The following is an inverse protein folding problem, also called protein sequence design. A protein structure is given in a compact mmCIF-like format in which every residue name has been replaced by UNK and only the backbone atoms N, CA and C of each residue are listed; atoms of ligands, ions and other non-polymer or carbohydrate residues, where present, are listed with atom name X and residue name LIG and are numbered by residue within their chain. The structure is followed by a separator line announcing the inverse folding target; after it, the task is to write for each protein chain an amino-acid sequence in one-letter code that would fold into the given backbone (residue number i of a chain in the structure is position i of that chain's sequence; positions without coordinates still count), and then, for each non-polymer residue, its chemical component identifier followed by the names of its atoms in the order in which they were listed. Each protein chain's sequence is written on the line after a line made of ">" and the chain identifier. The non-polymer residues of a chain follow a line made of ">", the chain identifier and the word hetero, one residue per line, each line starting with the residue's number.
data_IF_215770494271
#
_entry.id   IF_215770494271
#
_cell.length_a   1.000
_cell.length_b   1.000
_cell.length_c   1.000
_cell.angle_alpha   90.00
_cell.angle_beta   90.00
_cell.angle_gamma   90.00
#
_symmetry.space_group_name_H-M   'P 1'
#
loop_
_entity.id
_entity.type
_entity.pdbx_description
1 polymer ?
#
# COMPACT_ATOMS: atom_id res chain seq x y z
N UNK A 1 -8.39 -12.86 16.31
CA UNK A 1 -7.28 -12.05 16.60
C UNK A 1 -6.32 -13.03 17.53
N UNK A 2 -5.26 -12.81 17.22
CA UNK A 2 -3.95 -13.63 17.64
C UNK A 2 -4.29 -14.30 19.14
N UNK A 3 -5.10 -13.80 20.09
CA UNK A 3 -5.40 -14.31 21.45
C UNK A 3 -6.76 -15.22 20.91
N UNK A 4 -7.00 -16.04 19.81
CA UNK A 4 -8.04 -16.90 19.18
C UNK A 4 -7.17 -17.93 18.90
N UNK A 5 -5.83 -18.12 18.21
CA UNK A 5 -5.29 -19.60 18.02
C UNK A 5 -4.03 -19.70 19.34
N UNK A 6 -3.17 -18.84 20.48
CA UNK A 6 -3.28 -18.90 21.15
C UNK A 6 -3.78 -18.55 22.73
N UNK A 7 -3.99 -19.35 23.32
CA UNK A 7 -4.89 -18.86 24.35
C UNK A 7 -4.02 -18.36 25.67
N UNK A 8 -3.99 -17.57 25.25
CA UNK A 8 -2.71 -15.89 26.45
C UNK A 8 -4.06 -14.83 26.41
N UNK A 9 -4.69 -15.53 27.72
CA UNK A 9 -4.74 -14.16 28.75
C UNK A 9 -3.74 -12.47 28.87
N UNK A 10 -4.93 -11.22 28.72
CA UNK A 10 -3.75 -10.07 28.56
C UNK A 10 -3.31 -10.19 30.27
N UNK A 11 -3.63 -10.79 31.24
CA UNK A 11 -3.24 -11.01 32.65
C UNK A 11 -1.72 -11.99 32.46
N UNK A 12 -1.57 -13.06 31.43
CA UNK A 12 -0.75 -13.91 31.21
C UNK A 12 0.64 -13.34 30.84
N UNK A 13 0.36 -12.11 29.39
CA UNK A 13 0.87 -11.66 28.81
C UNK A 13 1.94 -10.58 29.50
N UNK A 14 1.00 -9.94 30.53
CA UNK A 14 2.01 -9.08 31.69
C UNK A 14 2.54 -10.00 33.16
N UNK A 15 2.37 -11.11 32.95
CA UNK A 15 2.77 -12.19 33.84
C UNK A 15 3.50 -12.66 33.04
N UNK A 16 4.12 -12.61 32.12
CA UNK A 16 5.39 -13.44 31.41
C UNK A 16 6.14 -11.98 30.88
N UNK A 17 5.48 -10.97 30.32
CA UNK A 17 6.33 -9.59 30.65
C UNK A 17 6.88 -9.65 32.07
N UNK A 18 6.71 -9.55 33.01
CA UNK A 18 7.02 -9.63 34.10
C UNK A 18 8.22 -10.53 34.61
N UNK A 19 8.05 -12.02 34.27
CA UNK A 19 9.08 -12.65 35.01
C UNK A 19 9.99 -12.45 33.53
N UNK A 20 10.15 -11.94 32.04
CA UNK A 20 10.82 -11.69 31.19
C UNK A 20 12.15 -10.76 31.83
N UNK A 21 11.42 -9.70 32.61
CA UNK A 21 11.69 -8.71 33.02
C UNK A 21 13.27 -9.13 34.31
N UNK A 22 12.27 -9.51 35.14
CA UNK A 22 12.60 -10.61 36.32
C UNK A 22 14.19 -11.35 36.10
N UNK A 23 14.14 -12.41 34.86
CA UNK A 23 14.54 -13.30 34.25
C UNK A 23 16.05 -11.99 33.78
N UNK A 24 15.44 -10.61 33.15
CA UNK A 24 16.91 -9.67 32.63
C UNK A 24 17.54 -9.49 34.11
N UNK A 25 16.95 -9.44 34.78
CA UNK A 25 17.44 -8.21 35.51
C UNK A 25 18.34 -9.75 36.39
N UNK A 26 18.08 -11.22 36.85
CA UNK A 26 18.86 -12.03 37.22
C UNK A 26 20.16 -12.78 36.31
N UNK A 27 20.17 -12.66 35.23
CA UNK A 27 20.98 -12.54 33.96
C UNK A 27 22.27 -11.34 33.99
N UNK A 28 21.53 -10.03 34.85
CA UNK A 28 22.70 -9.21 34.28
C UNK A 28 24.08 -9.43 35.16
N UNK A 29 25.18 -9.04 34.40
CA UNK A 29 26.17 -9.63 35.19
C UNK A 29 26.53 -8.78 36.56
N UNK A 30 27.08 -9.53 37.56
CA UNK A 30 27.38 -8.43 38.92
C UNK A 30 28.03 -7.68 38.46
N UNK A 31 28.26 -6.16 38.35
CA UNK A 31 29.68 -5.12 38.68
C UNK A 31 30.51 -5.55 39.14
N UNK A 32 30.74 -6.49 39.51
CA UNK A 32 31.98 -7.18 40.72
C UNK A 32 32.03 -8.19 40.09
N UNK A 33 32.52 -8.86 39.13
CA UNK A 33 32.75 -10.61 38.95
C UNK A 33 33.95 -11.37 39.64
N UNK A 34 33.32 -12.22 40.27
CA UNK A 34 34.80 -13.12 41.22
C UNK A 34 34.37 -14.39 39.79
N UNK A 35 36.03 -14.94 40.02
CA UNK A 35 36.32 -15.89 38.90
C UNK A 35 35.63 -16.82 38.77
N UNK A 36 34.56 -16.60 37.63
CA UNK A 36 33.73 -17.79 37.37
C UNK A 36 33.92 -17.40 35.56
N UNK A 37 33.51 -18.55 34.98
CA UNK A 37 33.12 -18.33 33.64
C UNK A 37 32.29 -17.40 33.09
N UNK A 38 32.85 -16.77 32.03
CA UNK A 38 32.31 -15.34 31.62
C UNK A 38 30.98 -15.92 30.58
N UNK A 39 29.49 -15.69 30.86
CA UNK A 39 28.86 -15.93 29.67
C UNK A 39 28.46 -15.07 29.27
N UNK A 40 28.90 -14.69 27.98
CA UNK A 40 28.37 -13.92 27.24
C UNK A 40 27.03 -13.63 26.48
N UNK A 41 26.34 -13.35 26.99
CA UNK A 41 24.90 -13.48 26.65
C UNK A 41 24.39 -12.18 25.88
N UNK A 42 24.38 -12.27 24.76
CA UNK A 42 24.02 -11.57 23.47
C UNK A 42 22.40 -10.76 24.16
N UNK A 43 22.44 -9.80 24.79
CA UNK A 43 20.73 -9.36 25.60
C UNK A 43 20.09 -8.32 24.39
N UNK A 44 20.87 -7.92 23.34
CA UNK A 44 20.46 -7.43 22.46
C UNK A 44 19.20 -7.86 21.45
N UNK A 45 18.52 -8.79 21.90
CA UNK A 45 17.46 -9.32 21.03
C UNK A 45 16.42 -7.89 21.60
N UNK A 46 16.10 -7.06 21.19
CA UNK A 46 15.37 -6.43 21.45
C UNK A 46 14.03 -7.30 21.08
N UNK A 47 12.66 -7.32 21.46
CA UNK A 47 11.81 -7.39 20.58
C UNK A 47 11.06 -5.74 19.93
N UNK A 48 11.30 -5.93 18.88
CA UNK A 48 11.01 -4.90 18.29
C UNK A 48 9.42 -4.81 18.12
N UNK A 49 8.65 -3.95 18.90
CA UNK A 49 7.13 -3.65 19.32
C UNK A 49 6.32 -3.67 17.75
N UNK A 50 6.13 -4.56 17.14
CA UNK A 50 5.87 -4.46 15.88
C UNK A 50 4.22 -3.46 16.24
N UNK A 51 4.53 -2.92 15.41
CA UNK A 51 3.17 -1.26 16.18
C UNK A 51 2.20 -1.39 14.97
N UNK A 52 1.54 -2.17 15.64
CA UNK A 52 -0.19 -2.72 15.41
C UNK A 52 -0.92 -1.79 14.74
N UNK A 53 -0.04 -0.93 13.90
CA UNK A 53 -1.20 -0.11 13.58
C UNK A 53 -0.99 0.58 12.11
N UNK A 54 -0.32 -0.30 11.39
CA UNK A 54 -0.78 -0.43 10.05
C UNK A 54 -1.09 -1.40 9.66
N UNK A 55 -2.13 -1.87 8.77
CA UNK A 55 -3.03 -2.51 8.24
C UNK A 55 -1.70 -3.35 7.27
N UNK A 56 -1.74 -4.65 7.60
CA UNK A 56 -0.36 -5.19 6.22
C UNK A 56 -1.16 -4.94 4.94
N UNK A 57 -0.90 -4.38 4.12
CA UNK A 57 -1.57 -5.16 2.75
C UNK A 57 -1.07 -6.16 2.11
N UNK A 58 -0.30 -6.66 2.13
CA UNK A 58 0.04 -8.25 2.28
C UNK A 58 -0.60 -8.95 2.70
N UNK A 59 -1.28 -8.65 4.02
CA UNK A 59 -2.13 -9.71 4.75
C UNK A 59 -2.83 -9.71 4.18
N UNK A 60 -3.93 -8.51 3.97
CA UNK A 60 -5.50 -8.33 2.95
C UNK A 60 -5.38 -9.44 1.42
N UNK A 61 -4.42 -9.12 0.94
CA UNK A 61 -4.04 -9.91 -0.20
C UNK A 61 -3.50 -11.44 -0.31
N UNK A 62 -3.45 -11.59 1.19
CA UNK A 62 -3.33 -13.10 1.18
C UNK A 62 -4.66 -13.69 1.56
N UNK A 63 -5.11 -12.95 2.70
CA UNK A 63 -6.74 -13.36 2.78
C UNK A 63 -7.66 -13.56 1.71
N UNK A 64 -7.48 -12.26 0.62
CA UNK A 64 -8.11 -12.62 -0.75
C UNK A 64 -7.73 -13.97 -1.24
N UNK A 65 -6.52 -14.41 -1.50
CA UNK A 65 -5.98 -15.25 -2.32
C UNK A 65 -6.35 -16.35 -1.82
N UNK A 66 -7.47 -16.34 -0.77
CA UNK A 66 -7.56 -18.03 -0.06
C UNK A 66 -8.25 -18.64 -0.79
N UNK A 67 -9.70 -17.39 -1.38
CA UNK A 67 -10.89 -17.29 -2.40
C UNK A 67 -10.38 -17.58 -4.03
N UNK A 68 -9.96 -17.64 -4.22
CA UNK A 68 -8.88 -18.35 -5.78
C UNK A 68 -8.77 -19.39 -5.69
N UNK A 69 -9.06 -20.27 -6.62
CA UNK A 69 -8.95 -21.49 -6.62
C UNK A 69 -7.67 -22.08 -7.53
N UNK A 70 -6.80 -23.17 -6.64
CA UNK A 70 -5.79 -23.59 -7.67
C UNK A 70 -5.12 -25.01 -7.74
N UNK A 71 -5.27 -25.17 -9.04
CA UNK A 71 -5.18 -26.39 -9.34
C UNK A 71 -6.32 -26.92 -9.70
N UNK A 72 -6.86 -28.59 -10.00
CA UNK A 72 -7.80 -29.23 -10.68
C UNK A 72 -8.60 -29.83 -9.58
N UNK A 73 -8.45 -29.68 -8.10
CA UNK A 73 -9.46 -30.23 -7.05
C UNK A 73 -10.83 -29.65 -6.48
N UNK A 74 -11.50 -31.19 -6.66
CA UNK A 74 -13.03 -30.62 -6.09
C UNK A 74 -13.11 -30.31 -4.81
N UNK A 75 -12.35 -30.11 -4.20
CA UNK A 75 -12.09 -29.63 -2.53
C UNK A 75 -11.49 -28.52 -2.43
N UNK A 76 -11.45 -27.65 -3.28
CA UNK A 76 -10.84 -26.46 -3.55
C UNK A 76 -11.64 -25.02 -2.89
N UNK A 77 -12.74 -25.61 -2.73
CA UNK A 77 -14.13 -24.51 -2.25
C UNK A 77 -14.44 -24.32 -0.79
N UNK A 78 -13.69 -24.55 0.21
CA UNK A 78 -13.61 -24.83 1.71
C UNK A 78 -14.03 -23.00 2.21
N UNK A 79 -12.89 -22.18 1.69
CA UNK A 79 -13.02 -21.01 2.08
C UNK A 79 -14.08 -20.07 1.38
N UNK A 80 -14.64 -20.45 0.27
CA UNK A 80 -15.97 -19.84 -0.40
C UNK A 80 -16.97 -19.83 0.61
N UNK A 81 -17.29 -21.09 1.35
CA UNK A 81 -18.62 -20.73 1.96
C UNK A 81 -17.89 -20.19 3.78
N UNK A 82 -16.90 -19.61 4.18
CA UNK A 82 -16.63 -19.08 5.63
C UNK A 82 -16.88 -18.02 5.40
N UNK A 83 -18.51 -17.18 5.69
CA UNK A 83 -19.04 -16.23 5.80
C UNK A 83 -17.80 -15.06 7.05
N UNK A 84 -17.39 -15.75 7.58
CA UNK A 84 -16.32 -15.07 8.48
C UNK A 84 -15.23 -14.74 8.14
N UNK A 85 -14.56 -15.53 7.31
CA UNK A 85 -13.32 -14.99 6.49
C UNK A 85 -13.90 -13.71 5.34
N UNK A 86 -15.15 -13.75 4.53
CA UNK A 86 -15.92 -13.11 4.00
C UNK A 86 -15.58 -11.42 4.39
N UNK A 87 -16.35 -11.45 6.05
CA UNK A 87 -16.35 -10.59 6.63
C UNK A 87 -15.31 -9.94 7.45
N UNK A 88 -14.16 -10.45 7.69
CA UNK A 88 -12.71 -10.44 8.00
C UNK A 88 -11.82 -9.35 6.56
N UNK A 89 -11.93 -10.04 5.52
CA UNK A 89 -11.73 -9.36 3.88
C UNK A 89 -12.27 -7.72 4.33
N UNK A 90 -13.51 -7.58 4.54
CA UNK A 90 -14.13 -6.67 4.46
C UNK A 90 -13.69 -5.21 5.70
N UNK A 91 -13.61 -6.03 6.71
CA UNK A 91 -13.67 -5.00 7.85
C UNK A 91 -12.06 -4.82 7.71
N UNK A 92 -10.89 -5.52 7.03
CA UNK A 92 -9.93 -5.09 6.70
C UNK A 92 -9.12 -3.80 5.61
N UNK A 93 -10.21 -4.05 4.36
CA UNK A 93 -10.50 -2.83 3.81
C UNK A 93 -10.60 -1.88 4.19
N UNK A 94 -12.03 -2.09 4.73
CA UNK A 94 -12.71 -0.82 5.57
C UNK A 94 -11.39 0.33 6.57
N UNK A 95 -10.61 -0.89 7.05
CA UNK A 95 -9.65 -0.49 7.58
C UNK A 95 -8.49 0.66 7.27
N UNK A 96 -7.98 0.10 5.89
CA UNK A 96 -7.27 0.25 5.15
C UNK A 96 -7.78 1.78 4.63
N UNK A 97 -9.03 1.76 4.30
CA UNK A 97 -9.77 3.27 3.34
C UNK A 97 -9.67 4.50 4.38
N UNK A 98 -9.14 4.37 5.88
CA UNK A 98 -8.61 4.97 6.88
C UNK A 98 -7.32 6.48 6.95
N UNK A 99 -6.50 5.17 5.91
CA UNK A 99 -5.43 5.52 5.92
C UNK A 99 -4.98 5.84 4.47
N UNK A 100 -5.31 4.95 3.51
CA UNK A 100 -4.88 5.11 2.14
C UNK A 100 -6.50 4.61 1.27
N UNK A 101 -7.56 5.81 0.99
CA UNK A 101 -8.81 5.46 0.51
C UNK A 101 -8.51 4.97 -0.75
N UNK A 102 -7.89 5.41 -1.79
CA UNK A 102 -7.15 4.62 -3.50
C UNK A 102 -7.21 2.96 -3.19
N UNK A 103 -6.24 2.79 -2.67
CA UNK A 103 -5.52 1.68 -2.75
C UNK A 103 -6.91 0.76 -2.31
N UNK A 104 -7.91 0.96 -1.19
CA UNK A 104 -8.73 0.38 -0.56
C UNK A 104 -9.83 0.29 -1.41
N UNK A 105 -10.16 1.12 -2.51
CA UNK A 105 -11.26 1.56 -3.51
C UNK A 105 -11.19 0.00 -4.18
N UNK A 106 -9.63 0.15 -4.93
CA UNK A 106 -9.19 -0.70 -6.05
C UNK A 106 -9.10 -1.96 -5.23
N UNK A 107 -8.66 -2.38 -3.66
CA UNK A 107 -8.67 -3.51 -3.57
C UNK A 107 -10.15 -3.93 -3.06
N UNK A 108 -10.98 -3.00 -2.54
CA UNK A 108 -12.64 -3.71 -2.70
C UNK A 108 -13.04 -3.73 -3.91
N UNK A 109 -12.83 -3.37 -4.98
CA UNK A 109 -13.61 -4.10 -6.39
C UNK A 109 -12.83 -4.67 -6.41
N UNK A 110 -11.68 -5.16 -6.78
CA UNK A 110 -10.99 -6.55 -6.84
C UNK A 110 -11.80 -7.96 -6.22
N UNK A 111 -12.06 -7.39 -5.00
CA UNK A 111 -12.03 -8.19 -4.06
C UNK A 111 -13.75 -8.57 -3.60
N UNK A 112 -14.28 -7.48 -4.28
CA UNK A 112 -15.82 -7.83 -4.69
C UNK A 112 -16.10 -8.62 -5.83
N UNK A 113 -15.37 -8.83 -6.72
CA UNK A 113 -15.63 -9.45 -8.49
C UNK A 113 -15.28 -10.68 -8.06
N UNK A 114 -14.10 -11.13 -6.73
CA UNK A 114 -13.00 -12.47 -6.82
C UNK A 114 -14.07 -12.81 -5.83
N UNK A 115 -14.94 -12.26 -5.12
CA UNK A 115 -16.14 -13.06 -4.35
C UNK A 115 -17.27 -13.11 -4.71
N UNK A 116 -17.81 -12.36 -5.64
CA UNK A 116 -18.53 -13.11 -6.88
C UNK A 116 -18.48 -14.03 -7.67
N UNK A 117 -17.20 -14.47 -8.38
CA UNK A 117 -16.69 -14.92 -9.10
C UNK A 117 -15.40 -15.51 -9.16
N UNK A 118 -14.86 -16.27 -8.51
CA UNK A 118 -13.75 -16.91 -7.42
C UNK A 118 -13.33 -17.62 -8.95
N UNK A 119 -13.85 -18.37 -9.47
CA UNK A 119 -13.36 -18.93 -10.98
C UNK A 119 -12.46 -18.45 -11.83
N UNK A 120 -13.17 -16.91 -12.14
CA UNK A 120 -12.69 -15.92 -13.26
C UNK A 120 -11.12 -16.01 -13.05
N UNK A 121 -10.88 -15.84 -11.88
CA UNK A 121 -9.22 -15.62 -11.55
C UNK A 121 -8.41 -17.15 -11.08
N UNK A 122 -8.76 -17.96 -11.43
CA UNK A 122 -8.01 -19.20 -10.91
C UNK A 122 -6.98 -19.22 -11.84
N UNK A 123 -6.30 -19.50 -10.38
CA UNK A 123 -4.29 -19.93 -11.09
C UNK A 123 -3.68 -18.51 -10.84
N UNK A 124 -4.45 -17.74 -10.77
CA UNK A 124 -3.77 -16.13 -10.95
C UNK A 124 -3.52 -15.83 -9.23
N UNK A 125 -2.78 -14.93 -9.15
CA UNK A 125 -2.06 -14.26 -8.05
C UNK A 125 -2.73 -12.67 -7.45
N UNK A 126 -3.57 -13.29 -6.33
CA UNK A 126 -3.87 -11.39 -6.51
C UNK A 126 -2.63 -10.40 -6.02
N UNK A 127 -1.92 -10.46 -6.07
CA UNK A 127 -0.32 -9.00 -5.83
C UNK A 127 -0.49 -8.70 -7.11
N UNK A 128 -0.63 -9.57 -8.35
CA UNK A 128 -0.42 -8.99 -9.46
C UNK A 128 -1.55 -8.56 -9.93
N UNK A 129 -2.86 -9.11 -9.46
CA UNK A 129 -4.18 -8.22 -10.61
C UNK A 129 -4.06 -7.00 -9.93
N UNK A 130 -3.66 -6.73 -8.57
CA UNK A 130 -3.61 -5.62 -7.93
C UNK A 130 -2.82 -4.48 -8.49
N UNK A 131 -1.05 -4.89 -8.83
CA UNK A 131 -0.69 -4.60 -9.67
C UNK A 131 -0.60 -3.86 -10.81
N UNK A 132 -1.81 -4.56 -11.62
CA UNK A 132 -2.26 -4.52 -12.82
C UNK A 132 -2.94 -3.22 -13.02
N UNK A 133 -4.26 -3.59 -11.76
CA UNK A 133 -4.95 -2.25 -11.64
C UNK A 133 -4.68 -0.80 -10.71
N UNK A 134 -3.35 -0.72 -9.82
CA UNK A 134 -2.96 0.07 -9.82
C UNK A 134 -2.09 0.78 -10.78
N UNK A 135 -1.54 0.30 -11.72
CA UNK A 135 -0.71 0.83 -13.33
C UNK A 135 -1.82 1.27 -14.33
N UNK A 136 -3.48 0.27 -14.58
CA UNK A 136 -4.54 0.73 -15.09
C UNK A 136 -4.81 2.49 -14.80
N UNK A 137 -5.08 2.55 -13.52
CA UNK A 137 -5.47 4.00 -12.37
C UNK A 137 -4.63 4.53 -12.87
N UNK A 138 -3.03 4.28 -12.58
CA UNK A 138 -1.92 5.60 -13.14
C UNK A 138 -2.17 5.99 -14.52
N UNK A 139 -2.18 5.09 -15.94
CA UNK A 139 -2.46 5.13 -16.95
C UNK A 139 -3.63 6.13 -17.22
N UNK A 140 -4.36 5.69 -17.03
CA UNK A 140 -5.73 6.72 -16.77
C UNK A 140 -6.10 8.26 -16.75
N UNK A 141 -4.58 8.51 -15.55
CA UNK A 141 -4.75 9.77 -14.46
C UNK A 141 -4.07 10.18 -15.88
N UNK A 142 -2.78 9.70 -15.93
CA UNK A 142 -1.66 10.07 -16.90
C UNK A 142 -2.74 10.55 -18.45
N UNK A 143 -3.16 9.82 -19.04
CA UNK A 143 -4.15 10.35 -20.16
C UNK A 143 -5.25 11.31 -19.82
N UNK A 144 -5.78 11.08 -18.63
CA UNK A 144 -6.95 12.21 -18.57
C UNK A 144 -6.29 13.91 -18.00
N UNK A 145 -5.39 13.73 -17.33
CA UNK A 145 -4.06 14.93 -17.37
C UNK A 145 -3.80 15.66 -18.91
N UNK A 146 -3.26 14.40 -19.63
CA UNK A 146 -2.51 15.12 -20.52
C UNK A 146 -3.94 15.36 -21.76
N UNK A 147 -4.68 15.22 -21.35
CA UNK A 147 -6.29 15.71 -22.33
C UNK A 147 -6.36 16.84 -21.83
N UNK A 148 -6.76 17.16 -20.46
CA UNK A 148 -6.94 18.21 -19.77
C UNK A 148 -6.16 19.50 -20.24
N UNK A 149 -4.71 18.63 -20.12
CA UNK A 149 -3.78 19.93 -20.10
C UNK A 149 -2.99 20.53 -21.70
N UNK A 150 -3.46 19.60 -22.62
CA UNK A 150 -2.84 19.57 -23.86
C UNK A 150 -1.66 19.52 -23.96
N UNK A 151 -0.79 18.26 -22.78
CA UNK A 151 0.45 18.13 -22.93
C UNK A 151 0.42 16.74 -23.39
N UNK A 152 2.16 16.46 -23.71
CA UNK A 152 2.59 15.06 -24.08
C UNK A 152 2.17 14.26 -23.68
N UNK A 153 1.56 13.03 -23.84
CA UNK A 153 1.12 11.74 -22.76
C UNK A 153 2.90 11.17 -22.62
N UNK A 154 3.26 11.10 -23.46
CA UNK A 154 4.98 9.92 -23.50
C UNK A 154 5.41 10.80 -22.55
N UNK A 155 5.65 12.55 -22.66
CA UNK A 155 6.37 12.90 -22.02
C UNK A 155 6.08 13.39 -19.94
N UNK A 156 4.80 12.88 -20.39
CA UNK A 156 3.89 13.22 -18.70
C UNK A 156 4.22 12.16 -17.99
N UNK A 157 4.08 10.89 -18.30
CA UNK A 157 4.81 9.48 -18.32
C UNK A 157 5.74 9.80 -17.25
N UNK A 158 6.47 9.82 -18.17
CA UNK A 158 8.05 9.98 -17.88
C UNK A 158 8.32 10.91 -16.49
N UNK A 159 7.65 11.98 -16.20
CA UNK A 159 7.99 12.81 -15.27
C UNK A 159 6.73 12.10 -14.20
N UNK A 160 5.88 11.54 -14.14
CA UNK A 160 5.22 10.93 -13.34
C UNK A 160 5.76 9.48 -13.07
N UNK A 161 7.00 8.85 -13.82
CA UNK A 161 7.25 8.06 -13.51
C UNK A 161 8.58 8.38 -12.66
N UNK A 162 8.92 9.55 -12.76
CA UNK A 162 10.19 9.40 -11.98
C UNK A 162 10.22 11.23 -10.97
N UNK A 163 9.30 11.30 -10.38
CA UNK A 163 8.63 12.27 -9.64
C UNK A 163 8.83 11.99 -8.42
N UNK A 164 9.46 12.99 -7.83
CA UNK A 164 10.28 12.99 -6.46
C UNK A 164 9.70 14.40 -5.18
N UNK A 165 9.08 13.90 -4.26
CA UNK A 165 8.34 15.08 -3.37
C UNK A 165 9.50 15.88 -3.21
N UNK A 166 11.09 15.77 -2.96
CA UNK A 166 12.00 16.36 -2.47
C UNK A 166 12.83 17.19 -3.38
N UNK A 167 12.52 16.86 -4.30
CA UNK A 167 12.98 18.23 -5.54
C UNK A 167 11.85 19.13 -5.80
N UNK A 168 12.54 20.33 -5.91
CA UNK A 168 11.89 21.75 -6.86
C UNK A 168 11.81 21.52 -7.99
N UNK A 169 12.34 20.80 -8.35
CA UNK A 169 12.10 20.46 -10.49
C UNK A 169 12.46 19.34 -10.34
N UNK A 170 11.38 18.55 -11.51
CA UNK A 170 10.80 17.24 -12.17
C UNK A 170 11.93 16.68 -13.13
N UNK A 171 12.43 15.54 -12.99
CA UNK A 171 12.82 14.93 -14.32
C UNK A 171 12.04 14.94 -15.60
N UNK A 172 12.49 15.49 -16.19
CA UNK A 172 11.48 15.65 -17.70
C UNK A 172 10.55 17.21 -17.90
N UNK A 173 10.43 17.78 -16.48
CA UNK A 173 9.77 18.89 -16.23
C UNK A 173 9.62 19.78 -17.42
N UNK A 174 10.97 20.37 -18.17
CA UNK A 174 11.47 20.79 -18.65
C UNK A 174 11.38 20.66 -20.38
N UNK A 175 11.11 19.17 -20.58
CA UNK A 175 10.62 18.74 -22.16
C UNK A 175 9.17 18.55 -21.99
N UNK A 176 8.48 18.26 -20.65
CA UNK A 176 6.98 18.45 -20.97
C UNK A 176 6.28 19.93 -21.28
N UNK A 177 7.16 20.89 -20.73
CA UNK A 177 6.94 22.21 -20.93
C UNK A 177 7.13 22.88 -22.31
N UNK A 178 8.23 21.91 -22.82
CA UNK A 178 8.28 22.45 -23.92
C UNK A 178 7.86 21.95 -25.65
N UNK A 179 6.96 21.04 -24.94
CA UNK A 179 6.20 20.24 -26.02
C UNK A 179 4.69 20.18 -25.53
N UNK A 180 4.05 21.10 -24.46
CA UNK A 180 2.69 21.58 -23.77
C UNK A 180 2.34 22.44 -25.35
N UNK A 181 1.08 22.06 -25.70
CA UNK A 181 -0.09 22.60 -26.85
C UNK A 181 -0.99 24.18 -26.12
N UNK A 182 -0.29 24.99 -25.66
CA UNK A 182 -1.36 26.29 -25.40
C UNK A 182 -2.31 26.69 -25.94
N UNK A 183 -2.39 26.57 -27.53
CA UNK A 183 -2.92 26.93 -28.11
C UNK A 183 -4.28 26.00 -28.69
N UNK A 184 -4.06 24.60 -28.70
CA UNK A 184 -5.03 23.52 -28.26
C UNK A 184 -5.62 23.85 -27.31
N UNK A 185 -5.22 23.82 -26.53
CA UNK A 185 -5.61 23.86 -24.51
C UNK A 185 -6.59 25.41 -24.42
N UNK A 186 -6.46 26.59 -25.19
CA UNK A 186 -6.77 27.97 -25.22
C UNK A 186 -8.08 27.56 -26.18
N UNK A 187 -8.19 27.05 -27.22
CA UNK A 187 -9.01 27.03 -28.21
C UNK A 187 -10.52 25.80 -27.76
N UNK A 188 -9.65 24.57 -26.85
CA UNK A 188 -11.05 23.71 -26.40
C UNK A 188 -10.74 23.42 -24.90
N UNK A 189 -10.98 24.56 -24.46
CA UNK A 189 -11.02 24.95 -22.87
C UNK A 189 -12.36 25.95 -22.69
N UNK A 190 -13.67 25.82 -21.81
CA UNK A 190 -14.18 26.91 -21.62
C UNK A 190 -13.68 27.79 -21.31
N UNK A 191 -12.85 27.93 -20.00
CA UNK A 191 -12.83 29.10 -18.79
C UNK A 191 -10.85 28.88 -18.89
N UNK A 192 -10.06 28.87 -20.10
CA UNK A 192 -8.39 28.65 -20.28
C UNK A 192 -7.66 29.84 -19.28
N UNK A 193 -6.87 29.56 -18.76
CA UNK A 193 -6.27 30.47 -18.47
C UNK A 193 -4.95 31.18 -19.21
N UNK A 194 -4.72 32.51 -18.27
CA UNK A 194 -3.84 33.02 -19.32
C UNK A 194 -2.27 32.48 -19.64
N UNK A 195 -1.61 32.58 -21.05
CA UNK A 195 -0.34 32.20 -21.10
C UNK A 195 0.17 31.98 -19.99
N UNK A 196 1.02 33.27 -19.38
CA UNK A 196 1.89 33.42 -18.39
C UNK A 196 1.08 32.70 -17.42
N UNK A 197 0.01 32.08 -16.80
CA UNK A 197 -0.13 31.13 -15.47
C UNK A 197 -0.35 30.00 -16.31
N UNK A 198 -0.56 29.56 -17.14
CA UNK A 198 -0.58 28.23 -18.00
C UNK A 198 0.51 27.10 -17.55
N UNK A 199 1.73 27.39 -17.48
CA UNK A 199 2.47 26.47 -16.82
C UNK A 199 2.60 26.50 -15.29
N UNK A 200 2.12 27.26 -14.72
CA UNK A 200 2.31 27.35 -13.12
C UNK A 200 0.92 26.37 -12.79
N UNK A 201 -0.38 26.31 -13.57
CA UNK A 201 -1.46 25.40 -13.39
C UNK A 201 -1.45 24.06 -13.71
N UNK A 202 -0.67 23.94 -15.02
CA UNK A 202 -0.18 22.68 -15.12
C UNK A 202 0.83 21.77 -13.73
N UNK A 203 1.56 22.65 -13.60
CA UNK A 203 2.98 22.30 -12.50
C UNK A 203 1.71 22.01 -11.57
N UNK A 204 1.21 22.70 -10.63
CA UNK A 204 0.24 22.78 -9.40
C UNK A 204 -0.40 21.50 -9.38
N UNK A 205 -1.34 21.36 -10.53
CA UNK A 205 -2.36 20.49 -10.47
C UNK A 205 -1.43 19.41 -10.96
N UNK A 206 -0.67 19.13 -11.66
CA UNK A 206 0.42 17.58 -11.71
C UNK A 206 0.90 17.38 -10.46
N UNK A 207 1.39 18.27 -9.56
CA UNK A 207 1.96 18.04 -8.32
C UNK A 207 0.71 17.30 -6.95
N UNK A 208 -0.41 18.02 -7.49
CA UNK A 208 -2.02 17.59 -6.52
C UNK A 208 -2.66 16.35 -7.06
N UNK A 209 -2.53 15.79 -8.27
CA UNK A 209 -2.75 14.61 -9.24
C UNK A 209 -1.40 13.59 -8.51
N UNK A 210 0.15 14.21 -8.45
CA UNK A 210 0.56 13.23 -8.35
C UNK A 210 0.21 12.51 -6.62
N UNK A 211 -0.06 13.89 -5.36
CA UNK A 211 -0.14 13.88 -4.10
C UNK A 211 -1.43 12.76 -3.73
N UNK A 212 -2.67 13.52 -4.70
CA UNK A 212 -4.24 12.75 -4.17
C UNK A 212 -4.51 11.67 -4.85
N UNK A 213 -3.61 10.81 -6.14
CA UNK A 213 -4.20 10.17 -7.26
C UNK A 213 -2.56 9.20 -7.30
N UNK A 214 -1.38 9.31 -7.97
CA UNK A 214 -0.54 8.85 -7.70
C UNK A 214 0.10 8.13 -6.90
N UNK A 215 0.81 8.98 -5.76
CA UNK A 215 1.39 8.35 -4.76
C UNK A 215 0.80 7.40 -3.94
N UNK A 216 -0.90 7.33 -3.98
CA UNK A 216 -0.78 6.53 -2.89
C UNK A 216 -1.14 5.30 -3.57
N UNK A 217 -1.01 5.22 -4.71
CA UNK A 217 -0.96 3.79 -5.37
C UNK A 217 -0.10 3.00 -4.89
N UNK A 218 1.01 3.57 -4.94
CA UNK A 218 2.55 3.22 -4.72
C UNK A 218 3.10 3.12 -3.43
N UNK A 219 2.26 3.36 -2.68
CA UNK A 219 2.02 3.49 -1.13
C UNK A 219 1.77 2.03 -0.38
N UNK A 220 1.85 1.05 -0.52
CA UNK A 220 1.77 -0.16 -0.27
C UNK A 220 2.33 -0.57 1.23
#
# INVERSE_FOLDING_TARGET
>A
MIGDVFAFDKKEIEHYHGKYKNALIAIRPDPYPGPGPDFDINIAYELESIKTEKINYEYILMLIQAFIPSGDDEYELIARENEKAATEVNRYIENLSKDNLILATLMKSLWDDIHLNPEKYRDQNVSMLMEQLSDEAEREKVASFSNQWFVEEETLAYVVANYNLQKDKQSGESELKNTSDYQNYRENTEQPVSKLRYWKEVRNNLDEMMKENILPLRER
#
